data_IF_886803916389
#
_entry.id   IF_886803916389
#
_cell.length_a   1.000
_cell.length_b   1.000
_cell.length_c   1.000
_cell.angle_alpha   90.00
_cell.angle_beta   90.00
_cell.angle_gamma   90.00
#
_symmetry.space_group_name_H-M   'P 1'
#
loop_
_entity.id
_entity.type
_entity.pdbx_description
1 polymer ?
#
# COMPACT_ATOMS: atom_id res chain seq x y z
N UNK A 1 -4.52 5.34 -26.10
CA UNK A 1 -5.14 4.93 -24.97
C UNK A 1 -5.21 3.13 -25.40
N UNK A 2 -3.82 3.07 -24.46
CA UNK A 2 -3.35 1.41 -24.37
C UNK A 2 -4.60 0.83 -23.10
N UNK A 3 -5.82 0.14 -23.77
CA UNK A 3 -5.95 -0.92 -22.58
C UNK A 3 -5.23 -1.93 -22.26
N UNK A 4 -4.89 -1.64 -20.96
CA UNK A 4 -4.79 -2.49 -20.05
C UNK A 4 -5.46 -3.62 -19.93
N UNK A 5 -4.99 -5.65 -20.52
CA UNK A 5 -5.72 -6.47 -20.21
C UNK A 5 -6.91 -6.52 -19.30
N UNK A 6 -7.97 -6.46 -19.08
CA UNK A 6 -8.95 -6.98 -18.20
C UNK A 6 -8.13 -8.01 -17.41
N UNK A 7 -8.65 -8.16 -15.75
CA UNK A 7 -8.28 -8.26 -14.60
C UNK A 7 -7.06 -8.68 -14.24
N UNK A 8 -5.80 -7.54 -14.53
CA UNK A 8 -4.41 -8.18 -13.25
C UNK A 8 -4.46 -6.98 -12.45
N UNK A 9 -4.37 -6.88 -11.43
CA UNK A 9 -4.32 -5.96 -10.45
C UNK A 9 -2.31 -5.35 -10.61
N UNK A 10 -2.63 -4.33 -11.79
CA UNK A 10 -1.36 -3.74 -12.38
C UNK A 10 -0.49 -2.72 -10.66
N UNK A 11 -0.26 -3.97 -9.77
CA UNK A 11 0.78 -3.00 -8.82
C UNK A 11 2.17 -2.92 -9.42
N UNK A 12 2.84 -1.93 -9.20
CA UNK A 12 4.31 -1.79 -9.55
C UNK A 12 5.06 -1.59 -8.12
N UNK A 13 5.81 -2.79 -7.73
CA UNK A 13 6.73 -2.29 -6.97
C UNK A 13 8.04 -1.76 -7.09
N UNK A 14 8.87 -0.47 -7.33
CA UNK A 14 9.73 -0.01 -7.77
C UNK A 14 10.96 -0.42 -6.66
N UNK A 15 11.44 -1.74 -6.59
CA UNK A 15 12.04 -2.56 -6.01
C UNK A 15 14.17 -2.17 -6.02
N UNK A 16 14.58 -1.66 -6.99
CA UNK A 16 15.53 -1.15 -7.34
C UNK A 16 15.62 0.51 -7.34
N UNK A 17 15.94 1.37 -6.21
CA UNK A 17 16.63 3.06 -6.48
C UNK A 17 17.83 2.54 -7.12
N UNK A 18 18.11 2.80 -8.38
CA UNK A 18 18.84 3.18 -8.70
C UNK A 18 19.88 4.56 -8.92
N UNK A 19 20.15 4.93 -7.54
CA UNK A 19 21.48 5.70 -7.48
C UNK A 19 22.35 6.02 -7.15
N UNK A 20 23.12 6.73 -8.06
CA UNK A 20 24.59 6.72 -8.05
C UNK A 20 25.33 7.46 -6.31
N UNK A 21 24.09 8.27 -5.94
CA UNK A 21 24.12 8.80 -4.05
C UNK A 21 23.97 8.46 -3.27
N UNK A 22 23.74 6.82 -3.03
CA UNK A 22 23.08 5.61 -1.89
C UNK A 22 22.00 6.46 -1.08
N UNK A 23 20.85 6.80 -2.36
CA UNK A 23 19.74 7.02 -1.73
C UNK A 23 18.70 5.95 -1.80
N UNK A 24 19.44 4.55 -1.53
CA UNK A 24 19.11 3.12 -1.93
C UNK A 24 17.80 3.11 -1.34
N UNK A 25 16.94 3.18 -0.79
CA UNK A 25 15.47 3.28 0.28
C UNK A 25 14.73 4.13 -0.13
N UNK A 26 14.18 4.34 -1.17
CA UNK A 26 13.40 5.55 -1.54
C UNK A 26 12.29 4.54 -2.36
N UNK A 27 11.54 3.33 -2.44
CA UNK A 27 11.23 2.65 -2.73
C UNK A 27 9.81 3.37 -3.52
N UNK A 28 9.32 3.94 -4.42
CA UNK A 28 7.58 3.86 -4.84
C UNK A 28 6.93 2.79 -5.19
N UNK A 29 6.06 3.05 -4.88
CA UNK A 29 4.78 1.65 -5.25
C UNK A 29 3.75 2.31 -5.62
N UNK A 30 3.41 1.92 -7.01
CA UNK A 30 2.38 2.50 -7.92
C UNK A 30 1.21 1.33 -8.21
N UNK A 31 0.12 1.74 -8.48
CA UNK A 31 -1.38 0.86 -8.39
C UNK A 31 -2.27 1.71 -9.78
N UNK A 32 -2.22 0.87 -10.50
CA UNK A 32 -3.31 1.34 -11.64
C UNK A 32 -4.26 0.21 -11.77
N UNK A 33 -5.24 0.88 -10.88
CA UNK A 33 -6.42 0.01 -10.94
C UNK A 33 -7.23 -0.22 -12.55
N UNK A 34 -7.86 -1.18 -12.24
CA UNK A 34 -8.95 -1.28 -13.85
C UNK A 34 -10.09 0.18 -13.89
N UNK A 35 -9.92 0.40 -14.93
CA UNK A 35 -10.40 1.64 -15.15
C UNK A 35 -11.55 1.37 -16.35
N UNK A 36 -12.71 2.31 -16.00
CA UNK A 36 -12.99 3.21 -14.68
C UNK A 36 -13.21 2.69 -13.28
N UNK A 37 -12.22 3.11 -12.72
CA UNK A 37 -12.01 2.90 -11.49
C UNK A 37 -13.50 3.31 -9.92
N UNK A 38 -13.72 4.52 -10.98
CA UNK A 38 -15.28 5.20 -9.93
C UNK A 38 -16.12 5.23 -11.15
N UNK A 39 -17.44 4.87 -10.34
CA UNK A 39 -18.25 5.12 -11.06
C UNK A 39 -18.59 6.95 -11.70
N UNK A 40 -18.03 8.12 -11.19
CA UNK A 40 -18.29 9.11 -11.97
C UNK A 40 -16.85 9.42 -12.97
N UNK A 41 -15.84 8.59 -12.88
CA UNK A 41 -15.14 8.77 -13.83
C UNK A 41 -15.40 8.45 -15.10
N UNK A 42 -14.89 9.72 -16.05
CA UNK A 42 -15.19 9.75 -17.92
C UNK A 42 -14.12 8.55 -18.44
N UNK A 43 -14.82 8.10 -19.53
CA UNK A 43 -14.02 7.04 -19.94
C UNK A 43 -12.79 7.03 -20.29
N UNK A 44 -12.53 8.88 -20.45
CA UNK A 44 -11.09 8.73 -21.09
C UNK A 44 -10.38 9.39 -19.90
N UNK A 45 -10.74 9.23 -18.92
CA UNK A 45 -9.87 9.43 -17.48
C UNK A 45 -8.99 8.14 -16.78
N UNK A 46 -8.27 8.30 -16.46
CA UNK A 46 -7.46 7.45 -15.54
C UNK A 46 -7.42 7.86 -14.32
N UNK A 47 -7.29 6.50 -13.25
CA UNK A 47 -6.86 7.40 -11.84
C UNK A 47 -5.58 6.62 -11.57
N UNK A 48 -4.07 6.86 -10.95
CA UNK A 48 -3.32 6.42 -10.82
C UNK A 48 -2.74 6.95 -9.48
N UNK A 49 -2.44 5.82 -8.75
CA UNK A 49 -2.18 5.96 -7.23
C UNK A 49 -0.53 5.51 -6.57
N UNK A 50 0.37 6.54 -6.36
CA UNK A 50 1.63 6.10 -5.75
C UNK A 50 1.62 6.83 -4.39
N UNK A 51 2.42 5.80 -3.66
CA UNK A 51 2.78 5.77 -2.32
C UNK A 51 4.40 5.62 -2.12
N UNK A 52 4.69 6.27 -0.96
CA UNK A 52 6.10 5.45 -0.61
C UNK A 52 6.78 6.40 1.04
N UNK A 53 7.15 5.44 1.74
CA UNK A 53 7.30 5.70 3.24
C UNK A 53 8.04 6.69 3.72
N UNK A 54 9.12 7.29 3.02
CA UNK A 54 9.95 7.92 3.52
C UNK A 54 9.75 9.79 3.02
N UNK A 55 9.01 10.51 3.13
CA UNK A 55 8.47 11.47 3.25
C UNK A 55 9.20 12.58 3.38
N UNK A 56 10.68 12.48 4.26
CA UNK A 56 11.74 13.37 4.38
C UNK A 56 12.86 12.92 3.63
N UNK A 57 12.60 11.97 2.57
CA UNK A 57 13.89 11.57 1.87
C UNK A 57 13.85 12.54 0.71
N UNK A 58 14.52 12.73 -0.21
CA UNK A 58 15.06 13.97 -1.60
C UNK A 58 14.34 12.58 -2.58
N UNK A 59 14.01 13.18 -3.56
CA UNK A 59 13.52 12.39 -4.87
C UNK A 59 15.47 12.23 -5.64
N UNK A 60 14.98 11.37 -6.43
CA UNK A 60 15.81 10.90 -7.11
C UNK A 60 16.09 12.22 -8.98
N UNK A 61 14.97 12.41 -9.26
CA UNK A 61 15.07 13.40 -10.37
C UNK A 61 14.39 14.67 -10.19
N UNK A 62 13.54 14.75 -9.02
CA UNK A 62 13.34 16.47 -8.30
C UNK A 62 14.11 16.05 -7.57
N UNK A 63 15.46 16.91 -6.83
CA UNK A 63 16.19 17.24 -5.66
C UNK A 63 15.24 17.81 -4.67
N UNK A 64 14.40 17.33 -4.06
CA UNK A 64 13.71 17.78 -3.52
C UNK A 64 12.78 17.42 -2.45
N UNK A 65 12.90 17.34 -1.22
CA UNK A 65 12.05 16.48 -0.26
C UNK A 65 10.67 15.62 -0.26
N UNK A 66 9.74 14.70 -0.56
CA UNK A 66 8.82 14.43 -1.16
C UNK A 66 7.70 15.33 -0.80
N UNK A 67 7.51 15.21 0.78
CA UNK A 67 6.80 16.06 1.49
C UNK A 67 7.17 17.86 1.30
N UNK A 68 7.55 18.01 0.65
CA UNK A 68 7.97 19.42 0.08
C UNK A 68 7.59 19.71 -1.19
N UNK A 69 7.15 18.68 -2.05
CA UNK A 69 7.09 18.67 -3.63
C UNK A 69 5.80 18.81 -3.89
N UNK A 70 5.29 19.60 -4.96
CA UNK A 70 4.26 20.11 -5.90
C UNK A 70 3.61 18.81 -6.57
N UNK A 71 2.42 18.88 -6.61
CA UNK A 71 1.86 18.16 -7.71
C UNK A 71 2.24 17.63 -8.98
N UNK A 72 2.68 18.90 -9.51
CA UNK A 72 3.64 18.56 -10.70
C UNK A 72 5.27 18.33 -10.58
N UNK A 73 6.30 18.66 -9.82
CA UNK A 73 7.07 17.86 -8.60
C UNK A 73 7.13 16.38 -8.75
N UNK A 74 5.76 16.29 -7.91
CA UNK A 74 5.46 14.85 -7.96
C UNK A 74 5.42 13.82 -9.06
N UNK A 75 4.65 14.26 -9.65
CA UNK A 75 5.01 13.67 -11.15
C UNK A 75 6.03 13.48 -11.92
N UNK A 76 7.29 14.37 -11.87
CA UNK A 76 8.37 14.18 -12.44
C UNK A 76 9.05 13.45 -12.39
N UNK A 77 8.78 13.16 -10.26
CA UNK A 77 9.78 12.39 -9.76
C UNK A 77 9.33 10.88 -10.55
N UNK A 78 7.64 10.84 -10.56
CA UNK A 78 7.13 9.44 -10.89
C UNK A 78 7.77 8.96 -12.24
N UNK A 79 7.58 9.80 -13.01
CA UNK A 79 7.63 9.66 -14.91
C UNK A 79 9.14 9.11 -14.87
N UNK A 80 10.04 9.92 -13.76
CA UNK A 80 11.85 9.75 -13.97
C UNK A 80 11.47 7.94 -13.17
N UNK A 81 11.34 8.28 -11.81
CA UNK A 81 11.02 6.40 -11.54
C UNK A 81 10.55 5.20 -12.37
N UNK A 82 9.47 5.77 -13.22
CA UNK A 82 8.64 4.74 -13.83
C UNK A 82 9.94 4.45 -15.35
N UNK A 83 10.31 5.26 -15.66
CA UNK A 83 11.64 5.27 -17.18
C UNK A 83 12.38 4.13 -16.56
N UNK A 84 13.03 4.11 -15.86
CA UNK A 84 14.18 2.89 -14.69
C UNK A 84 13.44 1.64 -14.92
N UNK A 85 12.23 1.67 -15.31
CA UNK A 85 11.48 0.18 -15.16
C UNK A 85 11.61 -0.42 -16.30
N UNK A 86 11.79 0.07 -17.36
CA UNK A 86 11.74 -0.34 -18.90
C UNK A 86 12.57 0.45 -19.32
N UNK A 87 13.77 0.15 -19.44
CA UNK A 87 14.89 1.44 -20.67
C UNK A 87 14.46 0.87 -21.94
N UNK A 88 13.37 0.60 -22.55
CA UNK A 88 13.44 -0.28 -23.83
C UNK A 88 13.00 1.07 -24.72
N UNK A 89 13.08 0.49 -26.02
CA UNK A 89 13.13 1.86 -27.27
C UNK A 89 11.66 2.76 -27.26
N UNK A 90 11.10 2.43 -25.84
CA UNK A 90 10.08 3.59 -25.71
C UNK A 90 9.61 3.77 -24.33
N UNK A 91 10.79 4.70 -24.12
CA UNK A 91 11.30 4.88 -22.40
C UNK A 91 10.00 6.04 -22.22
N UNK A 92 9.24 5.67 -21.10
CA UNK A 92 8.24 6.62 -20.86
C UNK A 92 8.79 8.28 -20.88
N UNK A 93 10.19 8.77 -20.92
CA UNK A 93 11.13 10.21 -20.44
C UNK A 93 10.57 10.76 -21.88
N UNK A 94 10.41 10.09 -22.85
CA UNK A 94 9.83 10.47 -24.46
C UNK A 94 8.62 11.45 -24.48
N UNK A 95 7.94 10.49 -23.81
CA UNK A 95 6.44 10.78 -23.81
C UNK A 95 6.09 12.30 -22.04
N UNK A 96 7.12 12.61 -21.40
CA UNK A 96 7.22 13.22 -20.27
C UNK A 96 6.17 14.74 -20.50
N UNK A 97 6.63 15.23 -21.56
CA UNK A 97 5.78 16.44 -22.16
C UNK A 97 4.35 16.16 -22.34
N UNK A 98 4.23 15.15 -23.46
CA UNK A 98 2.64 14.65 -22.95
C UNK A 98 1.81 14.79 -22.11
N UNK A 99 2.40 13.36 -21.27
CA UNK A 99 1.89 12.76 -19.88
C UNK A 99 1.77 13.96 -19.29
N UNK A 100 2.68 15.40 -19.40
CA UNK A 100 2.27 16.38 -18.05
C UNK A 100 1.49 17.51 -18.79
N UNK A 101 1.24 17.12 -19.77
CA UNK A 101 -0.03 18.09 -20.11
C UNK A 101 -1.72 17.04 -20.35
N UNK A 102 -0.99 15.86 -20.36
CA UNK A 102 -2.57 15.13 -20.35
C UNK A 102 -3.11 14.74 -18.14
N UNK A 103 -2.19 15.31 -17.72
CA UNK A 103 -2.73 15.30 -16.17
C UNK A 103 -3.50 16.25 -16.00
N UNK A 104 -4.81 15.76 -15.81
CA UNK A 104 -5.85 16.64 -14.91
C UNK A 104 -5.68 17.30 -13.30
N UNK A 105 -4.97 16.36 -12.59
CA UNK A 105 -4.85 16.95 -11.40
C UNK A 105 -3.63 15.57 -10.36
N UNK A 106 -2.47 16.35 -10.28
CA UNK A 106 -1.70 15.48 -8.73
C UNK A 106 -1.92 15.94 -7.57
N UNK A 107 -2.56 15.03 -6.86
CA UNK A 107 -2.42 15.29 -5.47
C UNK A 107 -1.88 14.77 -4.65
N UNK A 108 -0.42 15.29 -3.91
CA UNK A 108 0.58 14.97 -2.79
C UNK A 108 -0.32 15.35 -1.57
N UNK A 109 -0.58 13.81 -0.82
CA UNK A 109 -1.43 13.93 0.06
C UNK A 109 -0.35 13.24 1.21
N UNK A 110 -0.07 14.32 2.45
CA UNK A 110 0.81 13.55 3.54
C UNK A 110 0.07 12.82 4.52
N UNK A 111 0.37 11.72 5.01
CA UNK A 111 -0.83 11.14 5.78
C UNK A 111 0.80 10.98 7.26
N UNK A 112 0.62 11.78 8.20
CA UNK A 112 1.45 11.73 9.74
C UNK A 112 1.07 10.30 10.29
N UNK A 113 2.27 9.51 10.32
CA UNK A 113 1.79 8.11 11.26
C UNK A 113 1.37 7.07 10.56
N UNK A 114 1.34 7.44 9.43
CA UNK A 114 0.82 5.59 8.62
C UNK A 114 1.59 5.16 9.11
N UNK A 115 2.91 4.84 8.71
CA UNK A 115 4.21 4.18 9.20
C UNK A 115 4.05 3.96 10.43
N UNK A 116 3.98 4.33 11.46
CA UNK A 116 4.13 4.13 12.46
C UNK A 116 3.42 2.48 12.96
N UNK A 117 3.05 1.75 12.09
CA UNK A 117 2.39 0.37 12.26
C UNK A 117 3.22 -0.28 11.76
N UNK A 118 4.71 0.15 11.18
CA UNK A 118 5.54 -0.71 10.53
C UNK A 118 6.77 -0.86 11.99
N UNK A 119 6.77 0.34 13.28
CA UNK A 119 7.24 0.34 13.75
C UNK A 119 7.80 -1.08 14.79
N UNK A 120 9.15 -1.36 14.91
CA UNK A 120 9.13 -2.88 15.73
C UNK A 120 8.46 -2.15 17.26
N UNK A 121 7.79 -3.51 17.78
CA UNK A 121 7.00 -2.91 19.23
C UNK A 121 7.50 -4.63 19.38
N UNK A 122 7.29 -4.80 21.33
CA UNK A 122 6.97 -5.90 21.42
C UNK A 122 5.81 -6.42 21.29
N UNK A 123 5.21 -7.63 21.52
CA UNK A 123 4.30 -8.07 21.71
C UNK A 123 3.29 -7.62 22.92
N UNK A 124 2.12 -7.38 22.45
CA UNK A 124 1.01 -6.60 23.42
C UNK A 124 1.52 -5.31 23.50
N UNK A 125 2.20 -4.37 22.94
CA UNK A 125 2.37 -3.19 22.96
C UNK A 125 1.04 -2.44 22.19
N UNK A 126 0.27 -3.42 21.43
CA UNK A 126 -0.86 -3.12 20.87
C UNK A 126 -2.04 -3.21 21.77
N UNK A 127 -3.03 -1.97 22.18
CA UNK A 127 -4.17 -2.60 22.29
C UNK A 127 -4.89 -3.76 22.29
N UNK A 128 -5.77 -4.12 23.39
CA UNK A 128 -6.89 -5.51 22.60
C UNK A 128 -7.65 -4.77 22.16
N UNK A 129 -9.12 -5.37 21.08
CA UNK A 129 -9.73 -5.44 20.39
C UNK A 129 -10.93 -4.56 22.00
N UNK A 130 -10.83 -5.52 22.78
CA UNK A 130 -11.63 -5.11 23.95
C UNK A 130 -10.71 -4.87 24.99
N UNK A 131 -10.08 -4.14 25.82
CA UNK A 131 -9.27 -4.05 26.77
C UNK A 131 -9.85 -4.42 28.05
N UNK A 132 -8.77 -4.95 28.87
CA UNK A 132 -9.29 -5.55 30.31
C UNK A 132 -9.59 -5.14 31.09
N UNK A 133 -11.19 -5.38 31.40
CA UNK A 133 -11.72 -4.59 32.29
C UNK A 133 -12.81 -3.35 31.84
N UNK A 134 -12.86 -3.36 30.76
CA UNK A 134 -13.27 -2.55 30.04
C UNK A 134 -15.00 -3.72 29.49
N UNK A 135 -16.19 -2.71 30.25
CA UNK A 135 -17.21 -3.07 29.24
C UNK A 135 -17.82 -2.52 28.46
N UNK A 136 -17.39 -1.55 28.12
CA UNK A 136 -18.05 -0.74 27.03
C UNK A 136 -17.26 0.13 26.57
N UNK A 137 -16.14 -0.29 26.33
CA UNK A 137 -14.91 0.39 25.45
C UNK A 137 -14.37 -0.84 24.72
N UNK A 138 -14.38 -0.45 22.94
CA UNK A 138 -13.53 -1.28 22.35
C UNK A 138 -12.55 -0.29 20.92
N UNK A 139 -11.15 -0.74 21.11
CA UNK A 139 -10.51 -0.36 19.91
C UNK A 139 -10.78 -0.87 18.81
N UNK A 140 -10.84 -0.37 17.85
CA UNK A 140 -10.83 -1.17 16.36
C UNK A 140 -10.00 -0.09 15.80
N UNK A 141 -9.60 -0.52 14.30
CA UNK A 141 -8.64 -0.28 13.16
C UNK A 141 -7.30 -1.42 13.08
N UNK A 142 -6.57 -1.21 12.07
CA UNK A 142 -4.96 -1.98 12.04
C UNK A 142 -4.47 -1.88 12.97
N UNK A 143 -4.35 -0.56 14.03
CA UNK A 143 -3.29 -0.92 15.57
C UNK A 143 -3.86 -1.29 16.18
N UNK A 144 -4.69 -2.01 16.25
CA UNK A 144 -5.39 -3.08 17.48
C UNK A 144 -4.87 -4.52 17.19
N UNK A 145 -4.31 -5.05 18.67
CA UNK A 145 -3.83 -6.44 18.66
C UNK A 145 -4.88 -7.22 18.14
N UNK A 146 -4.38 -8.12 17.46
CA UNK A 146 -4.91 -9.35 16.70
C UNK A 146 -4.70 -10.91 16.71
N UNK A 147 -4.75 -12.06 17.21
CA UNK A 147 -4.66 -13.64 17.19
C UNK A 147 -4.48 -13.57 15.49
N UNK A 148 -3.32 -13.83 15.15
CA UNK A 148 -3.13 -14.36 13.70
C UNK A 148 -2.87 -13.00 12.56
N UNK A 149 -3.42 -11.79 12.83
CA UNK A 149 -3.04 -11.04 12.18
C UNK A 149 -1.75 -10.53 12.16
N UNK A 150 -0.80 -10.48 11.09
CA UNK A 150 0.46 -9.90 10.86
C UNK A 150 0.91 -9.03 10.06
N UNK A 151 0.10 -8.50 9.41
CA UNK A 151 -0.54 -7.24 8.56
C UNK A 151 -1.16 -6.66 8.73
N UNK A 152 -1.23 -4.98 8.70
CA UNK A 152 -2.05 -4.09 9.02
C UNK A 152 -2.79 -3.77 7.66
N UNK A 153 -3.75 -4.91 7.15
CA UNK A 153 -4.77 -4.58 6.46
C UNK A 153 -6.37 -4.13 6.45
N UNK A 154 -7.11 -3.47 5.54
CA UNK A 154 -8.70 -3.48 5.59
C UNK A 154 -9.15 -4.75 6.10
N UNK A 155 -8.41 -6.04 5.53
CA UNK A 155 -8.86 -6.96 6.10
C UNK A 155 -8.94 -6.73 8.07
N UNK A 156 -7.94 -6.76 8.87
CA UNK A 156 -7.18 -6.49 9.88
C UNK A 156 -8.46 -5.43 10.48
N UNK A 157 -9.03 -4.37 9.98
CA UNK A 157 -9.73 -3.57 10.71
C UNK A 157 -11.27 -3.75 10.47
N UNK A 158 -11.70 -4.45 9.47
CA UNK A 158 -12.87 -4.66 9.17
C UNK A 158 -13.01 -5.92 10.21
N UNK A 159 -11.69 -6.94 10.52
CA UNK A 159 -12.27 -8.01 11.83
C UNK A 159 -12.09 -7.14 13.36
N UNK A 160 -11.52 -6.48 13.45
CA UNK A 160 -11.72 -5.47 14.78
C UNK A 160 -13.16 -5.40 15.00
N UNK A 161 -13.34 -4.17 14.08
CA UNK A 161 -14.77 -4.04 14.50
C UNK A 161 -15.81 -5.59 14.45
N UNK A 162 -15.72 -6.45 13.67
CA UNK A 162 -17.07 -7.53 13.73
C UNK A 162 -16.57 -7.76 15.37
N UNK A 163 -15.12 -8.23 15.65
CA UNK A 163 -15.07 -8.21 16.94
C UNK A 163 -15.61 -7.65 18.33
N UNK A 164 -15.56 -6.76 17.80
CA UNK A 164 -16.30 -5.24 19.05
C UNK A 164 -17.55 -5.22 18.48
N UNK A 165 -18.36 -5.46 17.67
CA UNK A 165 -20.18 -5.38 17.41
C UNK A 165 -20.28 -6.64 17.93
N UNK A 166 -19.41 -7.99 17.98
CA UNK A 166 -20.08 -9.06 18.19
C UNK A 166 -19.71 -9.01 19.88
N UNK A 167 -18.83 -8.51 20.52
CA UNK A 167 -18.81 -8.33 22.05
C UNK A 167 -20.03 -7.39 22.05
N UNK A 168 -20.23 -6.57 22.13
CA UNK A 168 -21.17 -5.78 22.13
C UNK A 168 -22.79 -6.24 22.28
N UNK A 169 -22.81 -7.26 21.15
CA UNK A 169 -24.30 -7.83 20.76
C UNK A 169 -24.10 -9.19 21.21
N UNK A 170 -23.31 -9.89 22.47
CA UNK A 170 -24.01 -10.62 22.95
C UNK A 170 -23.38 -11.96 21.82
N UNK A 171 -23.13 -11.63 21.42
CA UNK A 171 -22.53 -13.14 20.08
C UNK A 171 -20.97 -13.45 20.13
N UNK A 172 -21.44 -14.94 20.16
CA UNK A 172 -20.04 -15.65 20.85
C UNK A 172 -19.37 -15.36 19.53
N UNK A 173 -17.69 -14.95 19.53
CA UNK A 173 -16.96 -15.07 18.75
C UNK A 173 -16.78 -16.09 17.86
N UNK A 174 -16.91 -17.71 18.20
CA UNK A 174 -16.97 -18.60 17.25
C UNK A 174 -17.76 -18.92 16.41
N UNK A 175 -19.04 -17.21 15.70
CA UNK A 175 -19.67 -17.15 14.53
C UNK A 175 -19.12 -16.17 13.49
N UNK A 176 -17.62 -15.39 14.07
CA UNK A 176 -16.44 -14.77 12.74
C UNK A 176 -16.40 -15.74 12.08
N UNK A 177 -15.80 -15.10 10.93
CA UNK A 177 -15.28 -15.59 9.87
C UNK A 177 -13.50 -16.02 10.36
N UNK A 178 -13.67 -17.62 9.97
CA UNK A 178 -12.37 -17.61 10.42
C UNK A 178 -11.35 -17.49 9.84
N UNK A 179 -10.26 -16.74 10.23
CA UNK A 179 -9.06 -16.54 9.06
C UNK A 179 -8.39 -18.19 8.58
N UNK A 180 -7.84 -18.19 7.54
CA UNK A 180 -7.28 -19.30 6.90
C UNK A 180 -5.96 -19.24 7.65
N UNK A 181 -5.59 -20.09 8.63
CA UNK A 181 -4.46 -20.38 8.91
C UNK A 181 -2.98 -21.22 8.15
N UNK A 182 -3.36 -20.40 6.98
CA UNK A 182 -1.49 -21.29 6.22
C UNK A 182 -0.37 -21.40 7.05
N UNK A 183 0.03 -20.88 7.98
CA UNK A 183 0.90 -21.08 8.51
C UNK A 183 1.10 -22.54 9.57
N UNK A 184 0.02 -23.52 9.43
CA UNK A 184 -0.14 -24.70 9.64
C UNK A 184 -0.37 -25.51 8.76
N UNK A 185 -0.75 -25.07 7.34
CA UNK A 185 -0.62 -25.87 6.65
C UNK A 185 0.77 -26.43 5.87
N UNK A 186 0.22 -27.63 6.09
CA UNK A 186 1.77 -28.05 5.58
C UNK A 186 2.27 -28.39 4.34
N UNK A 187 1.05 -28.37 3.09
CA UNK A 187 0.94 -28.60 1.94
C UNK A 187 1.89 -26.67 1.63
N UNK A 188 1.74 -25.39 2.20
CA UNK A 188 2.20 -24.18 2.03
C UNK A 188 3.22 -24.23 2.25
N UNK A 189 3.49 -25.13 3.35
CA UNK A 189 5.30 -24.89 4.19
C UNK A 189 5.67 -25.60 3.39
N UNK A 190 5.56 -26.93 2.81
CA UNK A 190 6.22 -27.45 1.82
C UNK A 190 6.23 -26.45 0.27
N UNK A 191 5.64 -25.89 -0.14
CA UNK A 191 5.81 -25.02 -1.35
C UNK A 191 6.55 -24.21 -1.05
N UNK A 192 6.57 -23.54 0.19
CA UNK A 192 7.33 -22.29 0.41
C UNK A 192 9.43 -22.37 0.57
N UNK A 193 9.12 -24.08 1.39
CA UNK A 193 10.19 -24.49 1.63
C UNK A 193 11.14 -24.78 -0.14
N UNK A 194 10.55 -25.38 -1.25
CA UNK A 194 10.46 -25.49 -2.44
C UNK A 194 11.05 -24.49 -2.74
N UNK A 195 10.57 -23.15 -2.97
CA UNK A 195 10.93 -22.13 -3.89
C UNK A 195 12.03 -21.70 -3.25
N UNK A 196 12.35 -21.28 -1.84
CA UNK A 196 13.65 -21.01 -1.66
C UNK A 196 14.92 -21.99 -1.71
N UNK A 197 14.63 -22.73 -2.89
CA UNK A 197 15.84 -23.61 -2.93
C UNK A 197 15.56 -24.15 -4.57
N UNK A 198 15.36 -23.50 -5.13
CA UNK A 198 14.78 -23.02 -6.64
C UNK A 198 15.35 -21.45 -6.77
#
# INVERSE_FOLDING_TARGET
TTQVPGNALNSFILTEPITPLGHKDVNMSIVVHHQPHFTTQKANESVIWGYFLYPRRRGEFVDKQYIKMTGKEMLQELIGQLSKVDPGPHNIMDLEDEIMDSVINCIPVYMPYASALFNNRAKSDRPEVIPKHSTNLAFTGEFVEQPYQMVFTEQSAVRSGEVAAFHFAGVSEAKLVKNPRFDKDPRVLLRATKRMFE
#
